data_IF_564361759664
#
_entry.id   IF_564361759664
#
_cell.length_a   1.000
_cell.length_b   1.000
_cell.length_c   1.000
_cell.angle_alpha   90.00
_cell.angle_beta   90.00
_cell.angle_gamma   90.00
#
_symmetry.space_group_name_H-M   'P 1'
#
loop_
_entity.id
_entity.type
_entity.pdbx_description
1 polymer ?
#
# COMPACT_ATOMS: atom_id res chain seq x y z
N UNK A 1 24.99 11.91 -21.85
CA UNK A 1 25.00 10.42 -21.14
C UNK A 1 24.47 9.65 -21.64
N UNK A 2 24.28 7.88 -21.59
CA UNK A 2 23.83 7.28 -21.57
C UNK A 2 23.06 6.40 -22.28
N UNK A 3 22.48 6.52 -23.49
CA UNK A 3 21.59 5.22 -23.91
C UNK A 3 22.72 4.33 -24.04
N UNK A 4 23.83 4.16 -24.05
CA UNK A 4 25.13 2.69 -24.58
C UNK A 4 25.38 2.42 -22.87
N UNK A 5 25.77 3.46 -21.97
CA UNK A 5 25.92 3.11 -20.67
C UNK A 5 24.42 2.86 -19.84
N UNK A 6 23.54 2.95 -20.20
CA UNK A 6 22.28 2.74 -20.08
C UNK A 6 21.99 1.03 -20.05
N UNK A 7 22.39 1.13 -20.98
CA UNK A 7 21.97 -0.62 -22.03
C UNK A 7 23.41 -1.04 -21.29
N UNK A 8 24.71 -0.86 -20.81
CA UNK A 8 25.81 -1.59 -20.54
C UNK A 8 25.34 -1.63 -19.15
N UNK A 9 24.68 -0.86 -18.10
CA UNK A 9 24.44 -1.23 -16.76
C UNK A 9 23.40 -2.33 -16.81
N UNK A 10 21.84 -1.91 -17.72
CA UNK A 10 21.12 -3.03 -17.34
C UNK A 10 21.64 -4.36 -17.70
N UNK A 11 22.41 -4.40 -18.73
CA UNK A 11 23.28 -6.19 -19.24
C UNK A 11 24.03 -6.85 -17.66
N UNK A 12 24.93 -5.14 -17.38
CA UNK A 12 25.76 -5.59 -16.17
C UNK A 12 24.71 -6.07 -14.89
N UNK A 13 23.86 -5.92 -14.51
CA UNK A 13 22.76 -5.93 -13.62
C UNK A 13 21.46 -6.51 -14.11
N UNK A 14 21.29 -7.14 -14.40
CA UNK A 14 20.37 -7.89 -15.69
C UNK A 14 19.72 -8.58 -14.48
N UNK A 15 20.14 -9.26 -13.49
CA UNK A 15 20.20 -10.71 -13.09
C UNK A 15 19.32 -9.98 -11.65
N UNK A 16 20.09 -9.25 -11.34
CA UNK A 16 19.52 -8.26 -9.98
C UNK A 16 18.61 -7.47 -9.81
N UNK A 17 18.18 -6.99 -11.63
CA UNK A 17 17.27 -5.88 -11.55
C UNK A 17 15.79 -7.27 -11.64
N UNK A 18 16.03 -8.48 -12.56
CA UNK A 18 15.04 -9.39 -12.49
C UNK A 18 14.51 -9.88 -11.33
N UNK A 19 15.71 -10.17 -10.14
CA UNK A 19 15.24 -10.68 -9.13
C UNK A 19 14.37 -9.61 -8.32
N UNK A 20 15.08 -8.16 -8.32
CA UNK A 20 14.39 -6.99 -7.78
C UNK A 20 12.65 -7.09 -7.96
N UNK A 21 12.69 -7.47 -9.53
CA UNK A 21 11.20 -7.09 -10.18
C UNK A 21 10.65 -8.23 -9.49
N UNK A 22 11.17 -9.39 -9.50
CA UNK A 22 10.29 -10.52 -9.38
C UNK A 22 9.85 -10.61 -8.00
N UNK A 23 10.98 -10.11 -6.53
CA UNK A 23 10.48 -9.63 -5.47
C UNK A 23 9.10 -8.96 -5.21
N UNK A 24 8.94 -7.99 -6.08
CA UNK A 24 7.63 -7.32 -6.20
C UNK A 24 6.66 -7.87 -6.55
N UNK A 25 6.37 -8.80 -7.03
CA UNK A 25 5.42 -9.62 -7.05
C UNK A 25 4.95 -10.77 -6.09
N UNK A 26 6.00 -11.12 -4.56
CA UNK A 26 5.70 -11.31 -3.62
C UNK A 26 5.16 -10.66 -2.58
N UNK A 27 4.74 -9.90 -2.85
CA UNK A 27 3.78 -9.24 -1.51
C UNK A 27 3.27 -9.51 -1.08
N UNK A 28 2.44 -9.41 0.25
CA UNK A 28 1.58 -9.99 1.55
C UNK A 28 0.38 -9.06 1.01
N UNK A 29 0.20 -8.17 0.06
CA UNK A 29 -0.75 -7.23 0.06
C UNK A 29 -1.36 -7.35 -1.63
N UNK A 30 -1.40 -8.45 -2.28
CA UNK A 30 -2.05 -8.64 -3.61
C UNK A 30 -3.43 -8.47 -3.44
N UNK A 31 -3.75 -7.07 -4.15
CA UNK A 31 -5.58 -7.06 -4.49
C UNK A 31 -6.13 -6.91 -5.28
N UNK A 32 -7.24 -7.15 -6.03
CA UNK A 32 -7.87 -7.41 -7.44
C UNK A 32 -9.23 -5.92 -6.67
N UNK A 33 -8.95 -4.84 -8.33
CA UNK A 33 -9.90 -4.07 -8.11
C UNK A 33 -10.16 -3.78 -9.56
N UNK A 34 -10.69 -2.06 -9.91
CA UNK A 34 -11.29 -1.91 -11.66
C UNK A 34 -10.11 -1.55 -12.25
N UNK A 35 -8.99 -1.53 -11.54
CA UNK A 35 -7.44 -1.46 -12.40
C UNK A 35 -7.13 -3.00 -12.78
N UNK A 36 -7.09 -3.60 -12.13
CA UNK A 36 -6.77 -5.15 -12.65
C UNK A 36 -6.57 -5.57 -11.26
N UNK A 37 -5.44 -6.95 -11.01
CA UNK A 37 -4.22 -6.94 -10.19
C UNK A 37 -3.26 -6.21 -9.85
N UNK A 38 -2.86 -6.22 -8.89
CA UNK A 38 -1.85 -5.21 -8.30
C UNK A 38 -1.15 -5.67 -7.16
N UNK A 39 0.12 -5.90 -6.66
CA UNK A 39 0.91 -6.46 -5.70
C UNK A 39 1.10 -4.90 -4.96
N UNK A 40 1.09 -4.33 -3.93
CA UNK A 40 1.30 -3.47 -3.06
C UNK A 40 2.26 -3.29 -2.01
N UNK A 41 3.37 -2.88 -2.68
CA UNK A 41 4.51 -3.20 -1.50
C UNK A 41 5.39 -1.78 -0.87
N UNK A 42 4.79 -1.76 0.46
CA UNK A 42 5.13 -0.51 1.76
C UNK A 42 6.62 -0.98 1.63
N UNK A 43 7.12 0.20 0.85
CA UNK A 43 9.06 0.65 1.25
C UNK A 43 9.09 1.70 2.08
N UNK A 44 9.90 2.26 3.11
CA UNK A 44 10.35 3.15 4.25
C UNK A 44 9.86 4.83 3.30
N UNK A 45 10.22 5.17 1.99
CA UNK A 45 9.66 6.02 2.09
C UNK A 45 8.48 6.64 1.11
N UNK A 46 7.93 5.27 0.37
CA UNK A 46 6.86 4.81 -0.86
C UNK A 46 6.60 3.59 -0.79
N UNK A 47 4.87 3.91 -1.58
CA UNK A 47 4.44 2.56 -1.57
C UNK A 47 5.00 2.17 -3.16
N UNK A 48 4.93 1.19 -3.51
CA UNK A 48 5.69 0.67 -5.00
C UNK A 48 4.39 -0.10 -5.37
N UNK A 49 3.46 0.21 -6.21
CA UNK A 49 2.60 -0.73 -6.87
C UNK A 49 3.01 -1.50 -8.51
N UNK A 50 2.88 -2.99 -8.39
CA UNK A 50 3.01 -3.56 -9.65
C UNK A 50 1.68 -3.96 -10.14
N UNK A 51 1.73 -3.84 -10.94
CA UNK A 51 0.72 -4.37 -12.33
C UNK A 51 0.59 -5.77 -12.45
N UNK A 52 -0.27 -6.88 -11.69
CA UNK A 52 -0.05 -8.23 -12.70
C UNK A 52 -1.00 -8.35 -13.88
N UNK A 53 -0.08 -9.15 -14.85
CA UNK A 53 -1.52 -9.83 -15.71
C UNK A 53 -0.58 -10.92 -15.92
N UNK A 54 -1.83 -12.50 -15.68
CA UNK A 54 -1.42 -13.54 -16.02
C UNK A 54 0.14 -13.85 -14.96
N UNK A 55 0.10 -13.34 -13.61
CA UNK A 55 1.39 -13.30 -13.15
C UNK A 55 2.56 -12.69 -12.90
N UNK A 56 2.77 -11.84 -14.06
CA UNK A 56 3.97 -11.00 -14.78
C UNK A 56 3.61 -10.12 -14.36
N UNK A 57 4.79 -9.08 -14.12
CA UNK A 57 4.28 -7.87 -13.84
C UNK A 57 4.93 -7.32 -15.24
N UNK A 58 3.12 -6.19 -15.80
CA UNK A 58 3.25 -5.36 -16.63
C UNK A 58 3.80 -3.95 -16.83
N UNK A 59 3.66 -3.69 -15.65
CA UNK A 59 3.83 -1.99 -15.04
C UNK A 59 4.15 -1.95 -13.90
N UNK A 60 4.79 -1.15 -12.74
CA UNK A 60 5.20 -0.71 -11.80
C UNK A 60 5.19 0.74 -11.75
N UNK A 61 4.36 1.37 -10.49
CA UNK A 61 4.23 2.58 -10.09
C UNK A 61 4.67 2.87 -8.46
N UNK A 62 5.29 4.20 -8.43
CA UNK A 62 5.76 4.44 -7.21
C UNK A 62 4.21 5.58 -7.01
N UNK A 63 4.33 5.42 -5.57
CA UNK A 63 2.61 6.39 -5.13
C UNK A 63 3.48 6.83 -3.70
N UNK A 64 3.41 8.20 -3.21
CA UNK A 64 3.64 8.65 -2.23
C UNK A 64 2.83 8.41 -0.86
N UNK A 65 2.98 8.42 0.45
CA UNK A 65 1.80 7.86 0.94
C UNK A 65 0.88 8.87 1.69
N UNK A 66 0.69 9.92 1.49
CA UNK A 66 -0.40 10.89 1.22
C UNK A 66 -1.20 10.69 0.43
N UNK A 67 -0.87 10.22 -1.02
CA UNK A 67 -1.81 9.75 -2.30
C UNK A 67 -2.11 8.47 -1.71
N UNK A 68 -1.71 7.72 -1.66
CA UNK A 68 -1.95 6.28 -0.80
C UNK A 68 -2.90 6.07 0.77
N UNK A 69 -2.88 7.59 1.58
CA UNK A 69 -3.60 7.61 2.51
C UNK A 69 -4.18 8.86 2.57
N UNK A 70 -4.87 9.67 1.78
CA UNK A 70 -5.18 11.05 2.24
C UNK A 70 -5.40 11.53 2.98
N UNK A 71 -5.59 13.08 2.84
CA UNK A 71 -6.17 13.82 3.86
C UNK A 71 -7.68 12.93 4.54
N UNK A 72 -8.65 13.08 3.14
CA UNK A 72 -9.67 12.55 3.52
C UNK A 72 -10.00 11.42 4.01
N UNK A 73 -9.21 10.81 3.55
CA UNK A 73 -9.32 9.28 4.79
C UNK A 73 -8.94 9.68 5.89
N UNK A 74 -8.01 10.08 6.12
CA UNK A 74 -7.67 10.18 7.65
C UNK A 74 -8.87 10.99 8.50
N UNK A 75 -9.51 11.68 7.66
CA UNK A 75 -10.60 12.89 8.64
C UNK A 75 -11.56 11.89 8.89
N UNK A 76 -12.08 11.07 8.63
CA UNK A 76 -13.25 9.52 8.70
C UNK A 76 -12.97 9.08 9.85
N UNK A 77 -11.88 8.71 10.70
CA UNK A 77 -11.94 8.57 12.10
C UNK A 77 -12.22 9.26 12.95
N UNK A 78 -12.30 10.89 12.79
CA UNK A 78 -12.74 11.54 13.86
C UNK A 78 -14.48 11.23 13.79
N UNK A 79 -14.97 10.75 12.63
CA UNK A 79 -16.25 10.23 12.71
C UNK A 79 -16.62 8.84 13.47
N UNK A 80 -15.54 7.99 13.44
CA UNK A 80 -15.54 6.62 14.21
C UNK A 80 -16.23 6.81 15.66
N UNK A 81 -17.10 6.42 16.13
CA UNK A 81 -17.76 5.90 17.46
C UNK A 81 -17.06 5.09 18.12
N UNK A 82 -16.48 4.72 19.60
CA UNK A 82 -16.12 4.58 20.00
C UNK A 82 -14.23 4.02 19.45
N UNK A 83 -13.91 5.02 18.79
CA UNK A 83 -12.35 4.63 18.27
C UNK A 83 -11.45 4.17 19.48
N UNK A 84 -10.48 3.29 18.81
CA UNK A 84 -9.61 2.74 20.38
C UNK A 84 -8.67 3.96 20.21
N UNK A 85 -8.29 4.03 21.95
CA UNK A 85 -7.41 5.54 22.54
C UNK A 85 -6.50 5.45 22.13
N UNK A 86 -5.48 4.67 21.56
CA UNK A 86 -4.30 4.69 20.84
C UNK A 86 -4.52 5.30 19.67
N UNK A 87 -5.35 5.29 18.65
CA UNK A 87 -5.77 5.88 17.53
C UNK A 87 -6.77 7.17 17.66
N UNK A 88 -6.78 7.53 18.58
CA UNK A 88 -6.84 8.56 18.94
C UNK A 88 -6.58 9.58 19.48
N UNK A 89 -5.22 8.86 19.99
CA UNK A 89 -3.99 9.13 20.77
C UNK A 89 -3.40 10.35 19.14
N UNK A 90 -2.86 9.18 18.39
CA UNK A 90 -2.22 9.51 17.29
C UNK A 90 -3.10 10.61 16.55
N UNK A 91 -4.45 10.61 16.26
CA UNK A 91 -5.34 11.85 15.85
C UNK A 91 -4.86 13.48 16.39
N UNK A 92 -4.77 13.41 17.65
CA UNK A 92 -4.46 14.50 18.63
C UNK A 92 -3.09 14.96 18.07
N UNK A 93 -2.16 13.99 18.04
CA UNK A 93 -0.62 14.29 17.31
C UNK A 93 -0.82 15.00 15.98
N UNK A 94 -2.13 14.72 14.86
CA UNK A 94 -2.21 15.28 13.98
C UNK A 94 -2.15 14.53 13.28
N UNK A 95 -2.63 14.56 11.71
CA UNK A 95 -3.08 13.61 10.74
C UNK A 95 -1.73 12.66 10.64
N UNK A 96 -0.22 13.65 10.26
CA UNK A 96 0.63 13.14 9.69
C UNK A 96 1.03 11.50 10.47
N UNK A 97 0.83 11.96 11.58
CA UNK A 97 1.01 11.02 12.80
C UNK A 97 0.37 9.41 12.66
N UNK A 98 -1.09 10.20 12.09
CA UNK A 98 -1.89 8.71 12.42
C UNK A 98 -1.89 7.84 11.04
N UNK A 99 -1.63 8.80 9.58
CA UNK A 99 -0.97 8.15 9.01
C UNK A 99 0.06 7.61 8.89
N UNK A 100 1.27 8.12 9.52
CA UNK A 100 2.86 7.27 10.05
C UNK A 100 2.10 5.90 10.62
N UNK A 101 1.36 6.13 11.31
CA UNK A 101 1.08 4.61 12.25
C UNK A 101 0.03 3.74 11.33
N UNK A 102 -0.67 4.24 10.17
CA UNK A 102 -1.59 3.22 9.59
C UNK A 102 -0.42 2.62 8.29
N UNK A 103 0.76 3.38 7.92
CA UNK A 103 1.53 2.59 7.18
C UNK A 103 2.56 1.88 7.33
N UNK A 104 3.08 2.25 8.76
CA UNK A 104 3.76 1.00 10.10
C UNK A 104 2.99 -0.25 10.18
N UNK A 105 1.38 -0.35 9.85
CA UNK A 105 1.19 -1.09 10.20
C UNK A 105 0.72 -1.87 8.81
N UNK A 106 1.20 -1.75 7.62
CA UNK A 106 1.34 -2.29 6.80
C UNK A 106 2.82 -2.63 6.13
N UNK A 107 3.71 -1.67 6.86
CA UNK A 107 5.30 -2.63 6.41
C UNK A 107 5.36 -3.35 7.56
N UNK A 108 4.90 -3.38 8.63
CA UNK A 108 4.80 -4.74 9.74
C UNK A 108 3.94 -5.81 9.35
N UNK A 109 3.05 -5.91 8.55
CA UNK A 109 2.41 -7.23 8.10
C UNK A 109 1.03 -6.97 9.35
N UNK A 110 0.68 -5.80 9.66
CA UNK A 110 -0.19 -5.59 10.73
C UNK A 110 -1.99 -5.85 9.90
N UNK A 111 -1.55 -5.90 8.72
CA UNK A 111 -2.92 -5.74 7.58
C UNK A 111 -2.95 -6.86 6.85
N UNK A 112 -4.41 -7.16 7.22
CA UNK A 112 -5.01 -8.96 6.27
C UNK A 112 -5.69 -8.33 5.51
N UNK A 113 -5.67 -8.65 4.17
CA UNK A 113 -6.49 -8.90 2.86
C UNK A 113 -6.97 -10.19 3.47
N UNK A 114 -8.34 -9.35 3.01
CA UNK A 114 -9.64 -10.10 3.31
C UNK A 114 -10.40 -9.69 1.79
N UNK A 115 -11.47 -10.81 1.33
CA UNK A 115 -12.23 -11.02 0.47
C UNK A 115 -13.06 -11.21 0.75
N UNK A 116 -14.38 -10.57 0.81
CA UNK A 116 -15.92 -11.36 1.05
C UNK A 116 -16.62 -10.87 0.14
N UNK A 117 -16.97 -9.77 -0.44
CA UNK A 117 -17.47 -9.10 -1.58
C UNK A 117 -16.86 -8.17 -1.77
N UNK A 118 -15.86 -7.25 -1.51
CA UNK A 118 -14.73 -6.65 -1.85
C UNK A 118 -13.48 -7.13 -1.07
N UNK A 119 -12.82 -6.62 -1.97
CA UNK A 119 -11.72 -6.42 -0.88
C UNK A 119 -10.95 -5.38 -0.18
N UNK A 120 -10.90 -5.62 1.01
CA UNK A 120 -10.50 -4.67 1.98
C UNK A 120 -9.25 -5.28 2.80
N UNK A 121 -8.47 -4.32 3.82
CA UNK A 121 -7.37 -4.69 4.66
C UNK A 121 -7.91 -4.94 6.00
N UNK A 122 -8.03 -5.78 6.51
CA UNK A 122 -8.35 -6.02 8.19
C UNK A 122 -7.20 -5.31 9.23
N UNK A 123 -7.75 -4.30 9.34
CA UNK A 123 -6.61 -3.83 10.87
C UNK A 123 -7.28 -4.34 12.17
N UNK A 124 -6.68 -6.05 12.21
CA UNK A 124 -7.24 -7.01 13.06
C UNK A 124 -7.39 -6.17 14.87
N UNK A 125 -6.21 -5.32 15.35
CA UNK A 125 -5.84 -4.67 16.41
C UNK A 125 -7.13 -3.98 16.43
N UNK A 126 -7.65 -3.89 15.92
CA UNK A 126 -8.97 -2.25 16.02
C UNK A 126 -9.66 -2.44 15.46
N UNK A 127 -10.39 -3.89 14.72
CA UNK A 127 -11.74 -4.78 14.25
C UNK A 127 -11.81 -3.24 12.99
N UNK A 128 -10.79 -2.71 12.49
CA UNK A 128 -11.06 -1.83 11.19
C UNK A 128 -10.76 -2.20 9.98
N UNK A 129 -11.56 -2.33 9.17
CA UNK A 129 -11.91 -2.73 7.74
C UNK A 129 -11.48 -1.25 7.09
N UNK A 130 -10.90 -1.35 6.15
CA UNK A 130 -10.60 -0.18 5.47
C UNK A 130 -10.26 -0.67 4.02
N UNK A 131 -11.24 -0.12 3.01
CA UNK A 131 -11.22 -0.26 1.61
C UNK A 131 -10.34 0.35 1.14
N UNK A 132 -9.94 -0.44 0.19
CA UNK A 132 -8.84 0.86 -1.20
C UNK A 132 -10.12 0.77 -2.64
N UNK A 133 -9.89 1.81 -2.80
CA UNK A 133 -10.26 2.02 -4.51
C UNK A 133 -9.21 3.38 -5.34
N UNK A 134 -8.73 2.35 -6.87
CA UNK A 134 -8.18 3.01 -7.33
C UNK A 134 -6.50 2.33 -6.56
N UNK A 135 -5.55 3.62 -6.25
CA UNK A 135 -4.61 3.61 -5.31
C UNK A 135 -4.90 3.92 -4.28
N UNK A 136 -5.64 4.10 -3.69
CA UNK A 136 -5.64 4.72 -2.46
C UNK A 136 -6.63 4.24 -1.09
N UNK A 137 -6.31 4.18 0.19
CA UNK A 137 -7.79 4.23 1.38
C UNK A 137 -8.65 4.66 0.91
N UNK A 138 -9.54 4.47 0.65
CA UNK A 138 -11.14 5.19 0.96
C UNK A 138 -12.13 5.22 1.66
N UNK A 139 -12.20 4.34 2.41
CA UNK A 139 -13.41 3.83 3.50
C UNK A 139 -13.11 3.58 4.80
N UNK A 140 -13.51 3.73 5.58
CA UNK A 140 -13.43 3.06 6.63
C UNK A 140 -14.75 2.11 7.57
N UNK A 141 -14.72 0.65 7.58
CA UNK A 141 -16.21 0.42 8.08
C UNK A 141 -15.99 -0.27 9.47
N UNK A 142 -16.43 -0.79 10.73
CA UNK A 142 -16.72 -1.61 11.69
C UNK A 142 -17.50 -2.47 11.20
#
# INVERSE_FOLDING_TARGET
MNDLAKSAYCRLFYREIEESISQLCRSDYIVHNNLGTMALNFLERNLTVAFLKDGEVIDIKGIEYYHFAPFEFIQQFYQIDGLPVRLQRYLRLGESRLRDEIINAFQMNKMVVKSSEHEFFLWEEYNLKIEIEGFSLKQIRQ
#
